data_IF_353884456996
#
_entry.id   IF_353884456996
#
_cell.length_a   1.000
_cell.length_b   1.000
_cell.length_c   1.000
_cell.angle_alpha   90.00
_cell.angle_beta   90.00
_cell.angle_gamma   90.00
#
_symmetry.space_group_name_H-M   'P 1'
#
loop_
_entity.id
_entity.type
_entity.pdbx_description
1 polymer ?
#
# COMPACT_ATOMS: atom_id res chain seq x y z
N UNK A 1 18.20 3.82 16.28
CA UNK A 1 18.54 3.36 15.24
C UNK A 1 17.47 4.32 14.17
N UNK A 2 17.59 5.34 13.64
CA UNK A 2 16.60 6.08 12.51
C UNK A 2 17.40 5.51 11.03
N UNK A 3 16.62 4.88 10.34
CA UNK A 3 16.57 4.70 9.28
C UNK A 3 16.07 5.80 8.04
N UNK A 4 16.62 6.12 7.30
CA UNK A 4 16.48 7.80 6.43
C UNK A 4 15.55 7.13 5.23
N UNK A 5 14.92 5.95 5.53
CA UNK A 5 14.63 4.90 4.22
C UNK A 5 13.12 5.67 4.32
N UNK A 6 12.38 5.91 4.69
CA UNK A 6 11.54 6.54 4.55
C UNK A 6 10.66 7.28 3.31
N UNK A 7 11.43 8.61 3.56
CA UNK A 7 11.38 9.16 1.91
C UNK A 7 11.52 8.37 0.73
N UNK A 8 12.80 8.26 0.61
CA UNK A 8 12.73 7.49 -0.60
C UNK A 8 12.25 6.32 -1.16
N UNK A 9 12.11 5.23 0.09
CA UNK A 9 10.63 4.06 -0.32
C UNK A 9 9.55 4.60 -0.38
N UNK A 10 9.04 5.59 -0.04
CA UNK A 10 7.70 6.21 -0.64
C UNK A 10 7.96 6.88 -2.07
N UNK A 11 9.05 7.62 -2.42
CA UNK A 11 9.36 8.01 -4.13
C UNK A 11 9.37 6.95 -4.69
N UNK A 12 9.79 5.66 -4.08
CA UNK A 12 9.98 4.09 -5.35
C UNK A 12 8.18 3.96 -5.12
N UNK A 13 7.46 3.50 -4.07
CA UNK A 13 6.18 3.19 -4.21
C UNK A 13 5.17 4.20 -5.21
N UNK A 14 5.65 5.43 -5.10
CA UNK A 14 5.01 6.89 -5.73
C UNK A 14 5.37 6.64 -7.24
N UNK A 15 6.31 6.11 -7.49
CA UNK A 15 6.62 5.90 -8.86
C UNK A 15 6.13 4.64 -9.63
N UNK A 16 5.74 3.56 -8.77
CA UNK A 16 5.55 2.60 -8.74
C UNK A 16 3.89 2.56 -9.48
N UNK A 17 3.36 3.21 -8.59
CA UNK A 17 1.92 3.60 -8.76
C UNK A 17 1.16 3.14 -7.15
N UNK A 18 1.93 2.57 -6.59
CA UNK A 18 1.70 2.33 -5.40
C UNK A 18 1.23 3.43 -4.09
N UNK A 19 0.37 2.65 -3.28
CA UNK A 19 0.30 3.82 -1.74
C UNK A 19 1.56 3.97 -0.89
N UNK A 20 1.59 4.76 -0.24
CA UNK A 20 2.13 5.23 -0.07
C UNK A 20 2.32 5.78 1.73
N UNK A 21 2.80 5.53 3.07
CA UNK A 21 2.75 5.67 4.13
C UNK A 21 3.86 6.24 4.58
N UNK A 22 3.63 7.23 5.96
CA UNK A 22 4.57 7.98 6.50
C UNK A 22 4.04 8.70 8.18
N UNK A 23 4.57 9.25 9.03
CA UNK A 23 4.57 9.72 10.34
C UNK A 23 5.91 9.42 11.30
N UNK A 24 5.90 10.01 12.58
CA UNK A 24 7.14 9.52 13.37
C UNK A 24 6.77 8.63 14.02
N UNK A 25 6.38 7.05 13.56
CA UNK A 25 5.81 6.05 14.27
C UNK A 25 7.57 5.64 13.06
N UNK A 26 7.51 5.93 11.76
CA UNK A 26 8.32 5.52 11.09
C UNK A 26 9.98 5.66 11.14
N UNK A 27 9.83 7.27 11.12
CA UNK A 27 10.93 7.78 11.37
C UNK A 27 10.42 9.39 12.09
N UNK A 28 11.89 9.78 13.12
CA UNK A 28 11.83 11.19 14.04
C UNK A 28 12.02 12.22 13.62
N UNK A 29 13.25 12.05 12.37
CA UNK A 29 14.10 12.64 11.76
C UNK A 29 13.87 13.10 10.54
N UNK A 30 14.12 13.92 10.08
CA UNK A 30 14.39 14.90 8.75
C UNK A 30 15.49 14.15 8.36
N UNK A 31 15.61 14.72 6.61
CA UNK A 31 16.49 13.78 5.98
C UNK A 31 18.02 14.04 5.97
N UNK A 32 18.07 15.61 6.61
CA UNK A 32 19.52 16.14 6.77
C UNK A 32 19.67 15.61 8.50
N UNK A 33 19.09 14.64 9.10
CA UNK A 33 19.03 14.74 10.71
C UNK A 33 19.65 16.27 11.22
N UNK A 34 19.09 17.38 10.95
CA UNK A 34 19.52 18.61 12.04
C UNK A 34 18.03 18.70 12.70
N UNK A 35 16.95 17.61 12.68
CA UNK A 35 16.22 18.00 13.88
C UNK A 35 14.83 16.57 13.68
N UNK A 36 13.98 16.79 14.26
CA UNK A 36 13.21 15.64 14.09
C UNK A 36 11.83 16.60 13.05
N UNK A 37 11.80 15.81 13.00
CA UNK A 37 9.81 15.90 11.59
C UNK A 37 8.88 15.85 12.11
N UNK A 38 7.65 16.40 12.22
CA UNK A 38 6.58 16.01 12.47
C UNK A 38 5.47 15.36 11.67
N UNK A 39 5.05 14.15 12.01
CA UNK A 39 3.66 13.46 10.92
C UNK A 39 3.05 14.76 10.11
N UNK A 40 2.51 15.40 10.55
CA UNK A 40 2.13 16.63 9.65
C UNK A 40 3.04 17.30 8.61
N UNK A 41 4.52 17.70 8.77
CA UNK A 41 5.68 17.98 8.20
C UNK A 41 6.06 16.92 7.26
N UNK A 42 5.51 15.72 7.52
CA UNK A 42 5.87 14.64 6.93
C UNK A 42 4.90 14.24 5.40
N UNK A 43 3.96 14.54 5.75
CA UNK A 43 2.40 14.58 5.33
C UNK A 43 2.61 15.83 4.03
N UNK A 44 2.97 16.76 4.58
CA UNK A 44 3.10 17.43 3.94
C UNK A 44 4.47 17.50 2.41
N UNK A 45 5.24 16.93 3.01
CA UNK A 45 6.25 16.60 2.20
C UNK A 45 5.95 15.75 1.30
N UNK A 46 5.45 14.77 1.30
CA UNK A 46 4.80 13.80 0.61
C UNK A 46 3.34 14.26 -0.71
N UNK A 47 2.38 14.79 0.39
CA UNK A 47 1.37 15.87 -0.77
C UNK A 47 2.15 16.57 -1.46
N UNK A 48 3.43 17.27 -1.51
CA UNK A 48 4.14 18.73 -2.45
C UNK A 48 3.98 17.15 -4.19
N UNK A 49 5.15 16.29 -3.41
CA UNK A 49 5.66 15.52 -4.36
C UNK A 49 4.78 14.83 -4.94
N UNK A 50 4.01 14.41 -4.58
CA UNK A 50 2.59 13.71 -5.48
C UNK A 50 1.99 14.31 -5.96
N UNK A 51 2.14 15.64 -5.95
CA UNK A 51 1.66 16.76 -6.88
C UNK A 51 2.09 17.11 -8.06
N UNK A 52 3.46 16.73 -7.59
CA UNK A 52 4.58 16.88 -8.58
C UNK A 52 4.60 15.98 -9.99
N UNK A 53 4.00 14.66 -9.25
CA UNK A 53 3.78 13.72 -9.69
C UNK A 53 2.59 13.20 -11.06
N UNK A 54 1.67 14.45 -10.67
CA UNK A 54 0.41 14.52 -11.17
C UNK A 54 -0.78 13.55 -10.21
N UNK A 55 -0.57 13.11 -9.03
CA UNK A 55 -0.77 12.12 -8.44
C UNK A 55 -2.07 12.52 -7.06
N UNK A 56 -3.41 12.87 -7.53
CA UNK A 56 -3.77 13.33 -6.24
C UNK A 56 -4.25 12.53 -5.22
N UNK A 57 -4.47 13.25 -4.19
CA UNK A 57 -4.46 12.44 -2.98
C UNK A 57 -5.57 12.30 -2.59
N UNK A 58 -6.50 11.16 -2.14
CA UNK A 58 -7.61 10.15 -2.10
C UNK A 58 -8.28 10.94 -0.56
N UNK A 59 -8.81 11.33 -0.63
CA UNK A 59 -10.08 11.28 0.51
C UNK A 59 -10.22 10.34 1.52
N UNK A 60 -10.52 10.67 3.03
CA UNK A 60 -11.24 8.97 3.47
C UNK A 60 -12.43 8.21 2.57
N UNK A 61 -13.44 9.36 2.22
CA UNK A 61 -14.44 8.04 1.40
C UNK A 61 -13.98 7.43 0.51
N UNK A 62 -13.01 8.23 -0.82
CA UNK A 62 -12.40 7.38 -1.50
C UNK A 62 -11.66 6.81 -0.96
N UNK A 63 -11.04 6.67 -0.06
CA UNK A 63 -9.65 5.43 0.36
C UNK A 63 -10.81 4.10 0.94
N UNK A 64 -12.20 4.49 1.33
CA UNK A 64 -12.88 3.55 1.82
C UNK A 64 -13.19 2.75 -0.13
N UNK A 65 -13.79 3.46 -0.66
CA UNK A 65 -14.89 2.71 -1.75
C UNK A 65 -12.97 1.91 -2.78
N UNK A 66 -11.68 2.71 -2.72
CA UNK A 66 -9.95 1.63 -3.07
C UNK A 66 -10.45 0.96 -2.77
N UNK A 67 -9.94 0.63 -1.17
CA UNK A 67 -9.55 -0.47 -0.31
C UNK A 67 -11.06 -1.43 -0.17
N UNK A 68 -12.23 -0.94 -0.60
CA UNK A 68 -13.50 -2.08 -0.33
C UNK A 68 -13.69 -1.91 1.45
N UNK A 69 -13.51 -0.67 2.30
CA UNK A 69 -13.83 -0.96 3.51
C UNK A 69 -15.36 -1.05 4.09
N UNK A 70 -15.70 -1.92 4.91
CA UNK A 70 -16.80 -2.26 4.94
C UNK A 70 -17.59 -2.98 4.33
N UNK A 71 -17.45 -3.57 2.86
CA UNK A 71 -17.65 -3.96 1.87
C UNK A 71 -17.57 -5.96 2.61
N UNK A 72 -18.76 -6.18 2.75
CA UNK A 72 -19.17 -7.45 3.06
C UNK A 72 -19.74 -8.65 1.87
N UNK A 73 -19.88 -9.97 1.36
CA UNK A 73 -19.90 -10.54 0.69
C UNK A 73 -20.79 -12.15 1.43
N UNK A 74 -21.55 -12.75 1.09
CA UNK A 74 -22.53 -13.44 1.07
C UNK A 74 -21.23 -14.81 1.49
N UNK A 75 -20.55 -15.05 0.66
CA UNK A 75 -19.64 -16.35 0.78
C UNK A 75 -18.27 -16.70 0.86
N UNK A 76 -17.72 -17.18 0.70
CA UNK A 76 -16.00 -17.13 0.53
C UNK A 76 -15.72 -16.87 -0.69
N UNK A 77 -16.44 -17.76 -1.96
CA UNK A 77 -16.03 -17.76 -3.14
C UNK A 77 -16.01 -16.50 -3.51
N UNK A 78 -16.79 -15.76 -3.69
CA UNK A 78 -17.12 -14.26 -3.70
C UNK A 78 -16.27 -13.35 -3.41
N UNK A 79 -16.10 -13.47 -2.07
CA UNK A 79 -14.18 -12.82 -0.99
C UNK A 79 -13.84 -12.86 -2.16
N UNK A 80 -13.30 -14.20 -2.11
CA UNK A 80 -11.93 -14.39 -3.04
C UNK A 80 -11.50 -14.19 -4.59
N UNK A 81 -12.93 -14.20 -5.02
CA UNK A 81 -13.29 -13.80 -6.99
C UNK A 81 -12.89 -11.85 -6.75
N UNK A 82 -13.84 -11.77 -5.47
CA UNK A 82 -13.52 -10.34 -5.56
C UNK A 82 -12.15 -9.18 -5.22
N UNK A 83 -11.42 -10.37 -4.65
CA UNK A 83 -9.80 -9.85 -3.77
C UNK A 83 -9.12 -10.31 -5.04
N UNK A 84 -9.26 -11.14 -6.19
CA UNK A 84 -8.44 -11.25 -7.30
C UNK A 84 -7.72 -12.76 -6.61
N UNK A 85 -8.18 -12.98 -5.63
CA UNK A 85 -7.50 -14.70 -5.40
C UNK A 85 -7.87 -15.68 -6.07
N UNK A 86 -7.60 -17.12 -5.81
CA UNK A 86 -8.34 -18.17 -6.37
C UNK A 86 -8.95 -18.97 -5.97
N UNK A 87 -10.32 -19.05 -6.03
CA UNK A 87 -11.45 -20.34 -5.57
C UNK A 87 -10.51 -21.09 -4.78
N UNK A 88 -11.04 -21.42 -3.91
CA UNK A 88 -11.00 -22.52 -2.60
C UNK A 88 -11.07 -24.03 -3.46
N UNK A 89 -10.18 -24.37 -3.24
CA UNK A 89 -9.76 -26.26 -4.03
C UNK A 89 -10.53 -26.66 -3.45
N UNK A 90 -11.15 -27.67 -4.50
CA UNK A 90 -11.89 -29.28 -3.39
C UNK A 90 -10.99 -29.49 -2.63
N UNK A 91 -11.58 -30.56 -1.29
CA UNK A 91 -11.23 -31.37 -0.47
C UNK A 91 -10.08 -32.48 -1.55
N UNK A 92 -9.29 -33.05 -0.66
CA UNK A 92 -8.34 -33.64 -1.58
C UNK A 92 -7.53 -33.45 -2.48
N UNK A 93 -7.78 -32.26 -3.57
CA UNK A 93 -7.08 -31.80 -5.03
C UNK A 93 -6.02 -30.69 -4.61
N UNK A 94 -5.44 -30.78 -4.94
CA UNK A 94 -3.80 -29.88 -5.46
C UNK A 94 -4.33 -28.19 -5.72
N UNK A 95 -4.47 -27.22 -4.90
CA UNK A 95 -4.58 -25.81 -5.21
C UNK A 95 -3.86 -25.15 -6.50
N UNK A 96 -4.51 -24.10 -6.89
CA UNK A 96 -4.48 -23.42 -8.32
C UNK A 96 -2.86 -23.10 -8.70
N UNK A 97 -2.19 -23.48 -7.78
CA UNK A 97 -0.40 -23.58 -8.50
C UNK A 97 -0.24 -24.00 -10.13
N UNK A 98 0.29 -23.33 -11.15
CA UNK A 98 1.26 -22.69 -12.05
C UNK A 98 2.46 -24.35 -11.91
N UNK A 99 2.11 -25.58 -12.40
CA UNK A 99 2.84 -25.84 -12.38
C UNK A 99 3.71 -25.91 -13.86
N UNK A 100 5.19 -25.61 -13.87
CA UNK A 100 5.65 -26.28 -15.07
C UNK A 100 6.48 -27.05 -15.04
N UNK A 101 5.80 -28.26 -15.86
CA UNK A 101 6.76 -28.94 -16.16
C UNK A 101 8.33 -28.83 -16.93
N UNK A 102 9.05 -28.66 -16.00
CA UNK A 102 10.28 -28.77 -16.36
C UNK A 102 10.76 -30.33 -17.42
N UNK A 103 10.60 -29.21 -18.41
CA UNK A 103 11.02 -30.35 -19.96
C UNK A 103 13.17 -30.60 -19.54
#
# INVERSE_FOLDING_TARGET
SSVLNVLPINMIGMALGLHVRCGIEDVLWNQTRTGKMSTVEQIKQLVRIAGEFGRPIATAQQTREILQLGVFYDTVEETLQKNGFAPNRNGGHQGFLRKFECM
#
